data_IF_589385365510
#
_entry.id   IF_589385365510
#
_cell.length_a   1.000
_cell.length_b   1.000
_cell.length_c   1.000
_cell.angle_alpha   90.00
_cell.angle_beta   90.00
_cell.angle_gamma   90.00
#
_symmetry.space_group_name_H-M   'P 1'
#
loop_
_entity.id
_entity.type
_entity.pdbx_description
1 polymer ?
#
# COMPACT_ATOMS: atom_id res chain seq x y z
N UNK A 1 2.25 -11.90 -11.28
CA UNK A 1 2.69 -11.04 -10.92
C UNK A 1 3.09 -9.83 -11.39
N UNK A 2 2.78 -8.38 -11.58
CA UNK A 2 3.61 -7.21 -12.24
C UNK A 2 3.97 -6.59 -10.86
N UNK A 3 5.41 -6.05 -11.41
CA UNK A 3 6.29 -4.79 -10.32
C UNK A 3 7.03 -3.83 -11.32
N UNK A 4 6.51 -2.69 -10.49
CA UNK A 4 7.31 -1.57 -11.13
C UNK A 4 8.29 -1.19 -10.04
N UNK A 5 10.01 -1.09 -10.51
CA UNK A 5 10.74 -0.40 -9.71
C UNK A 5 11.28 1.34 -9.74
N UNK A 6 11.43 2.25 -9.55
CA UNK A 6 11.88 3.29 -9.78
C UNK A 6 12.55 4.30 -8.23
N UNK A 7 13.44 5.23 -8.31
CA UNK A 7 13.90 6.00 -7.83
C UNK A 7 13.18 7.26 -7.67
N UNK A 8 12.24 7.99 -6.25
CA UNK A 8 12.44 9.43 -6.09
C UNK A 8 12.26 9.54 -4.91
N UNK A 9 12.00 11.27 -4.45
CA UNK A 9 12.24 11.93 -3.31
C UNK A 9 10.56 12.30 -3.38
N UNK A 10 9.67 12.03 -3.66
CA UNK A 10 8.27 12.99 -3.99
C UNK A 10 7.74 11.59 -2.66
N UNK A 11 7.96 10.54 -2.33
CA UNK A 11 7.47 9.76 -1.25
C UNK A 11 8.10 9.49 -0.16
N UNK A 12 8.51 10.47 0.40
CA UNK A 12 9.46 10.74 1.68
C UNK A 12 8.67 10.33 2.89
N UNK A 13 9.18 9.82 3.71
CA UNK A 13 8.21 9.49 5.43
C UNK A 13 8.03 11.08 5.76
N UNK A 14 6.45 11.53 6.61
CA UNK A 14 7.26 12.93 7.09
C UNK A 14 7.50 12.86 8.21
N UNK A 15 7.15 11.84 9.07
CA UNK A 15 7.58 11.54 10.14
C UNK A 15 8.50 10.57 10.60
N UNK A 16 9.11 11.46 11.62
CA UNK A 16 10.91 10.46 12.24
C UNK A 16 10.43 8.80 12.30
N UNK A 17 11.33 8.13 12.36
CA UNK A 17 11.82 6.49 12.49
C UNK A 17 10.80 6.26 13.17
N UNK A 18 10.68 6.63 14.36
CA UNK A 18 10.32 6.05 15.89
C UNK A 18 8.40 6.40 15.75
N UNK A 19 8.49 7.57 14.93
CA UNK A 19 6.66 7.73 14.84
C UNK A 19 6.06 7.10 13.73
N UNK A 20 7.17 5.99 13.22
CA UNK A 20 6.06 4.86 11.86
C UNK A 20 5.75 3.85 12.60
N UNK A 21 4.33 3.89 12.22
CA UNK A 21 3.85 1.73 12.96
C UNK A 21 4.98 1.17 11.47
N UNK A 22 5.91 1.87 10.92
CA UNK A 22 6.65 0.67 10.07
C UNK A 22 7.75 1.12 9.64
N UNK A 23 8.86 0.87 11.08
CA UNK A 23 10.66 1.16 10.80
C UNK A 23 11.10 0.87 10.12
N UNK A 24 11.69 1.16 8.70
CA UNK A 24 12.40 0.79 7.69
C UNK A 24 11.74 0.29 6.39
N UNK A 25 10.54 0.07 6.60
CA UNK A 25 9.49 -0.18 5.42
C UNK A 25 8.75 0.68 5.01
N UNK A 26 9.46 1.69 4.75
CA UNK A 26 8.37 2.88 4.13
C UNK A 26 7.42 2.62 3.13
N UNK A 27 6.04 3.80 2.80
CA UNK A 27 5.79 3.03 1.70
C UNK A 27 4.54 4.14 2.18
N UNK A 28 3.90 4.33 3.33
CA UNK A 28 2.32 5.22 3.08
C UNK A 28 2.45 6.00 2.11
N UNK A 29 3.47 7.02 2.14
CA UNK A 29 2.86 8.34 1.25
C UNK A 29 2.22 7.96 0.12
N UNK A 30 3.64 7.14 -0.50
CA UNK A 30 3.85 6.50 -1.75
C UNK A 30 1.95 5.10 -2.09
N UNK A 31 1.70 4.24 -1.37
CA UNK A 31 0.54 3.60 -1.12
C UNK A 31 -0.97 4.86 -1.07
N UNK A 32 -0.63 6.13 -0.48
CA UNK A 32 -1.77 6.77 -0.20
C UNK A 32 -1.96 8.16 -1.40
N UNK A 33 -0.70 8.50 -2.30
CA UNK A 33 -0.46 9.06 -3.42
C UNK A 33 -1.49 7.80 -4.73
N UNK A 34 -0.97 6.80 -4.50
CA UNK A 34 -1.51 6.15 -5.44
C UNK A 34 -2.78 5.33 -5.23
N UNK A 35 -3.28 5.64 -4.52
CA UNK A 35 -4.80 5.29 -4.00
C UNK A 35 -5.52 6.16 -4.53
N UNK A 36 -4.98 7.73 -4.31
CA UNK A 36 -5.68 8.76 -4.77
C UNK A 36 -5.52 8.94 -6.74
N UNK A 37 -4.63 8.70 -7.15
CA UNK A 37 -4.34 8.58 -8.51
C UNK A 37 -5.09 7.71 -9.26
N UNK A 38 -5.34 6.31 -8.85
CA UNK A 38 -6.04 5.53 -8.76
C UNK A 38 -7.49 5.97 -8.70
N UNK A 39 -8.18 6.83 -8.21
CA UNK A 39 -9.39 6.85 -7.57
C UNK A 39 -9.65 8.24 -8.70
N UNK A 40 -8.98 8.81 -9.29
CA UNK A 40 -9.20 9.79 -10.64
C UNK A 40 -9.14 9.47 -11.26
N UNK A 41 -8.92 8.07 -11.60
CA UNK A 41 -9.21 7.03 -13.00
C UNK A 41 -10.10 6.16 -12.45
N UNK A 42 -10.89 6.31 -11.97
CA UNK A 42 -12.16 5.66 -11.20
C UNK A 42 -11.78 4.19 -11.03
N UNK A 43 -10.63 3.91 -10.28
CA UNK A 43 -10.13 2.66 -9.43
C UNK A 43 -10.30 3.03 -7.96
N UNK A 44 -11.35 2.73 -7.32
CA UNK A 44 -11.87 2.88 -5.73
C UNK A 44 -10.83 1.58 -5.42
N UNK A 45 -9.46 2.10 -4.03
CA UNK A 45 -8.60 1.20 -3.44
C UNK A 45 -9.22 0.95 -1.93
N UNK A 46 -9.04 0.49 -0.99
CA UNK A 46 -8.95 0.43 0.16
C UNK A 46 -8.06 1.47 0.47
N UNK A 47 -8.02 1.93 1.54
CA UNK A 47 -7.33 2.98 2.38
C UNK A 47 -5.80 2.53 2.96
N UNK A 48 -4.77 2.48 2.68
CA UNK A 48 -3.76 2.24 2.79
C UNK A 48 -3.48 1.28 3.94
N UNK A 49 -2.92 0.02 4.51
CA UNK A 49 -3.01 -0.94 5.18
C UNK A 49 -1.81 -1.28 5.48
N UNK A 50 -0.96 -1.06 6.74
CA UNK A 50 0.60 -1.32 7.18
C UNK A 50 0.55 -3.19 6.80
N UNK A 51 1.75 -3.47 6.76
CA UNK A 51 2.48 -4.73 6.99
C UNK A 51 3.78 -4.45 6.89
N UNK A 52 4.56 -6.11 7.21
CA UNK A 52 5.79 -5.85 8.23
C UNK A 52 7.09 -5.75 6.65
N UNK A 53 6.43 -5.57 5.75
CA UNK A 53 7.46 -5.39 4.16
C UNK A 53 6.90 -4.31 3.52
N UNK A 54 6.01 -3.22 4.39
CA UNK A 54 5.71 -2.03 3.73
C UNK A 54 3.91 -1.37 3.69
N UNK A 55 3.54 -1.18 2.75
CA UNK A 55 2.20 -1.15 2.79
C UNK A 55 1.12 -1.55 1.37
N UNK A 56 0.09 -1.87 1.68
CA UNK A 56 -1.01 -2.20 0.29
C UNK A 56 -2.29 -1.55 0.33
N UNK A 57 -2.32 -1.55 -1.14
CA UNK A 57 -3.73 -0.96 -1.27
C UNK A 57 -4.68 -2.39 -1.96
N UNK A 58 -6.08 -2.63 -1.59
CA UNK A 58 -6.89 -3.43 -1.99
C UNK A 58 -7.90 -2.71 -3.15
N UNK A 59 -7.70 -3.56 -3.84
CA UNK A 59 -9.08 -3.05 -5.09
C UNK A 59 -9.91 -4.60 -5.61
N UNK A 60 -10.95 -4.33 -5.41
CA UNK A 60 -11.98 -5.48 -6.26
C UNK A 60 -12.23 -5.35 -7.82
N UNK A 61 -12.16 -5.74 -8.84
CA UNK A 61 -12.84 -5.40 -10.09
C UNK A 61 -13.76 -5.51 -10.24
N UNK A 62 -15.05 -4.85 -10.89
CA UNK A 62 -16.23 -5.37 -11.27
C UNK A 62 -16.62 -7.04 -11.14
N UNK A 63 -15.79 -7.40 -12.13
CA UNK A 63 -15.40 -9.46 -11.90
C UNK A 63 -15.65 -9.98 -10.61
N UNK A 64 -15.31 -9.25 -9.55
CA UNK A 64 -14.89 -9.82 -8.13
C UNK A 64 -13.60 -10.32 -8.01
N UNK A 65 -12.68 -10.06 -8.44
CA UNK A 65 -11.19 -10.32 -8.96
C UNK A 65 -10.21 -9.29 -7.72
N UNK A 66 -10.11 -9.88 -6.66
CA UNK A 66 -9.62 -8.71 -6.03
C UNK A 66 -7.83 -8.76 -5.92
N UNK A 67 -7.16 -7.84 -5.72
CA UNK A 67 -5.86 -7.43 -6.07
C UNK A 67 -5.47 -6.91 -4.65
N UNK A 68 -3.76 -7.27 -4.89
CA UNK A 68 -3.39 -6.77 -3.59
C UNK A 68 -1.90 -5.57 -4.90
N UNK A 69 -2.02 -4.48 -4.41
CA UNK A 69 -1.33 -3.28 -5.01
C UNK A 69 -0.36 -2.81 -3.41
N UNK A 70 0.79 -3.57 -3.83
CA UNK A 70 1.75 -3.11 -2.53
C UNK A 70 2.85 -2.12 -2.84
N UNK A 71 3.11 -1.20 -1.99
CA UNK A 71 3.93 -0.19 -1.92
C UNK A 71 5.24 -0.21 -1.04
N UNK A 72 6.64 -0.29 -1.05
CA UNK A 72 7.61 -0.35 -0.30
C UNK A 72 9.11 0.12 -0.86
N UNK A 73 9.59 1.34 0.14
CA UNK A 73 10.95 1.09 0.15
C UNK A 73 11.38 -0.55 -0.13
N UNK A 74 12.88 -0.15 -1.55
CA UNK A 74 14.01 -1.23 -0.99
C UNK A 74 14.70 -0.47 -0.62
N UNK A 75 15.40 -1.12 0.98
CA UNK A 75 16.17 -0.53 1.63
C UNK A 75 16.56 -1.27 2.97
N UNK A 76 17.77 -1.61 3.51
CA UNK A 76 17.52 -2.51 4.54
C UNK A 76 17.04 -2.11 5.98
N UNK A 77 16.44 -3.03 6.47
CA UNK A 77 15.66 -2.85 7.75
C UNK A 77 16.39 -2.08 8.66
N UNK A 78 16.04 -1.07 9.59
CA UNK A 78 16.66 -0.11 10.35
C UNK A 78 17.82 0.61 9.76
N UNK A 79 17.91 0.52 9.04
CA UNK A 79 18.88 1.88 7.79
C UNK A 79 18.23 3.28 8.48
N UNK A 80 17.12 3.47 8.71
CA UNK A 80 16.24 4.86 8.98
C UNK A 80 16.32 5.74 7.50
N UNK A 81 15.60 6.88 7.41
CA UNK A 81 15.74 7.59 6.12
C UNK A 81 16.69 8.76 6.42
N UNK A 82 17.90 8.55 5.48
CA UNK A 82 18.67 9.25 5.77
C UNK A 82 19.14 10.53 4.20
N UNK A 83 17.43 11.05 4.08
CA UNK A 83 17.26 12.34 3.29
C UNK A 83 17.70 12.01 2.11
N UNK A 84 18.20 10.59 1.07
CA UNK A 84 18.61 10.43 0.13
C UNK A 84 17.25 9.99 -0.76
N UNK A 85 17.19 9.86 -1.97
CA UNK A 85 16.07 9.29 -2.88
C UNK A 85 16.55 7.95 -2.56
N UNK A 86 15.03 7.51 -2.00
CA UNK A 86 14.51 5.57 -2.12
C UNK A 86 14.56 5.11 -2.97
N UNK A 87 14.99 3.96 -3.58
CA UNK A 87 14.18 2.72 -4.32
C UNK A 87 13.15 2.33 -3.79
N UNK A 88 11.61 2.45 -5.02
CA UNK A 88 11.11 2.23 -4.35
C UNK A 88 10.45 1.12 -5.32
N UNK A 89 9.49 -0.23 -5.12
CA UNK A 89 9.31 -1.09 -5.32
C UNK A 89 7.19 -0.99 -5.23
N UNK A 90 6.60 -0.88 -6.52
CA UNK A 90 5.21 -0.96 -6.96
C UNK A 90 5.21 -2.48 -7.19
N UNK A 91 4.49 -3.68 -6.62
CA UNK A 91 3.82 -4.93 -6.82
C UNK A 91 2.17 -4.97 -7.23
N UNK A 92 1.85 -5.75 -8.48
CA UNK A 92 0.26 -6.25 -8.79
C UNK A 92 0.02 -7.79 -8.23
N UNK A 93 -0.75 -8.17 -7.38
CA UNK A 93 -0.86 -9.50 -7.71
C UNK A 93 -2.60 -9.89 -7.19
N UNK A 94 -3.37 -10.56 -7.82
CA UNK A 94 -4.22 -11.26 -7.69
C UNK A 94 -4.53 -11.62 -6.72
N UNK A 95 -5.70 -11.79 -5.80
CA UNK A 95 -5.86 -12.75 -4.49
C UNK A 95 -6.40 -14.14 -5.17
N UNK A 96 -5.93 -15.21 -5.20
CA UNK A 96 -6.49 -16.15 -5.62
C UNK A 96 -7.56 -16.36 -4.55
N UNK A 97 -9.24 -16.90 -5.49
CA UNK A 97 -10.02 -16.94 -4.62
C UNK A 97 -9.60 -18.46 -4.02
N UNK A 98 -9.31 -18.06 -2.41
CA UNK A 98 -9.61 -19.41 -1.56
C UNK A 98 -10.96 -19.79 -1.73
N UNK A 99 -11.34 -21.21 -1.82
CA UNK A 99 -12.80 -21.66 -2.54
C UNK A 99 -13.62 -21.53 -1.39
N UNK A 100 -13.64 -20.48 -0.38
CA UNK A 100 -14.97 -19.56 -0.07
C UNK A 100 -15.36 -18.84 0.12
N UNK A 101 -16.38 -18.17 -0.50
CA UNK A 101 -17.14 -17.24 -0.85
C UNK A 101 -16.48 -15.53 -0.77
N UNK A 102 -17.88 -14.97 -1.68
CA UNK A 102 -16.87 -13.12 -1.35
C UNK A 102 -17.05 -12.78 0.08
N UNK A 103 -15.28 -12.58 0.39
CA UNK A 103 -15.66 -12.25 1.98
C UNK A 103 -16.25 -11.02 1.55
N UNK A 104 -17.15 -10.72 2.47
CA UNK A 104 -18.33 -9.71 2.46
C UNK A 104 -17.37 -8.81 3.61
N UNK A 105 -16.57 -7.81 2.94
CA UNK A 105 -16.71 -6.82 4.04
C UNK A 105 -17.49 -5.93 4.63
N UNK A 106 -17.68 -5.99 5.81
CA UNK A 106 -18.54 -5.09 7.14
C UNK A 106 -18.58 -3.88 6.20
N UNK A 107 -19.49 -3.24 5.20
CA UNK A 107 -19.55 -1.94 5.12
C UNK A 107 -19.94 -1.41 6.62
N UNK A 108 -19.29 -0.38 7.16
CA UNK A 108 -19.47 0.52 8.27
C UNK A 108 -19.70 -0.14 9.58
N UNK A 109 -18.44 -0.94 10.25
CA UNK A 109 -18.78 -0.35 11.65
C UNK A 109 -19.33 1.15 11.95
N UNK A 110 -20.80 1.30 12.54
CA UNK A 110 -21.15 2.31 12.86
C UNK A 110 -20.27 2.78 14.25
N UNK A 111 -19.78 3.76 14.27
CA UNK A 111 -18.80 4.13 15.26
C UNK A 111 -19.97 4.58 16.23
N UNK A 112 -20.70 4.00 17.25
CA UNK A 112 -21.28 4.32 18.58
C UNK A 112 -20.21 5.45 19.31
N UNK A 113 -20.91 6.68 19.33
CA UNK A 113 -19.92 7.79 20.28
C UNK A 113 -20.54 6.91 21.78
#
# INVERSE_FOLDING_TARGET
MWRIEFCSTEFLPVLPEQCQGNPGAYGFELAWWLAQALARNGFITSYPIGEDWGWLIEYISPSGVEFTIGCGSIGEPGAGYLQAPLKWSIFIRPIPLSGNGPRVFPTHRRYRA
#
